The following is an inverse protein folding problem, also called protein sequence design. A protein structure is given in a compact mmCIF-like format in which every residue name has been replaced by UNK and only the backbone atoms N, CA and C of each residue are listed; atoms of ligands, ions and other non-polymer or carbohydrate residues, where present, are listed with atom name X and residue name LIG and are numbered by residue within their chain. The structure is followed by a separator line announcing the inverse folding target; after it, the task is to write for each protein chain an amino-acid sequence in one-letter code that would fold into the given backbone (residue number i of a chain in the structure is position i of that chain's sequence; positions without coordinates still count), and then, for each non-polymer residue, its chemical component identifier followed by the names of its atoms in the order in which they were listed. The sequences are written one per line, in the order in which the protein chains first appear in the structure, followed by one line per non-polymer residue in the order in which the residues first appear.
data_IF_287333330991
#
_entry.id   IF_287333330991
#
_cell.length_a   1.000
_cell.length_b   1.000
_cell.length_c   1.000
_cell.angle_alpha   90.00
_cell.angle_beta   90.00
_cell.angle_gamma   90.00
#
_symmetry.space_group_name_H-M   'P 1'
#
loop_
_entity.id
_entity.type
_entity.pdbx_description
1 polymer ?
#
# COMPACT_ATOMS: atom_id res chain seq x y z
N UNK A 1 -27.91 2.13 -23.69
CA UNK A 1 -27.51 1.29 -22.30
C UNK A 1 -28.21 2.13 -21.54
N UNK A 2 -28.46 1.69 -20.33
CA UNK A 2 -29.30 1.79 -19.17
C UNK A 2 -28.10 2.57 -18.07
N UNK A 3 -28.59 3.76 -17.20
CA UNK A 3 -27.76 4.25 -16.18
C UNK A 3 -27.45 2.79 -15.66
N UNK A 4 -28.43 2.10 -14.53
CA UNK A 4 -28.13 0.52 -13.93
C UNK A 4 -26.69 -0.32 -14.39
N UNK A 5 -27.21 -0.84 -16.27
CA UNK A 5 -26.32 -1.24 -16.54
C UNK A 5 -25.15 -0.84 -16.95
N UNK A 6 -24.53 0.33 -16.98
CA UNK A 6 -23.57 1.49 -17.18
C UNK A 6 -23.13 1.35 -15.35
N UNK A 7 -23.58 0.87 -13.98
CA UNK A 7 -22.62 0.70 -13.58
C UNK A 7 -22.95 -0.68 -12.97
N UNK A 8 -23.26 -1.31 -12.95
CA UNK A 8 -23.20 -2.64 -12.96
C UNK A 8 -21.94 -3.50 -13.92
N UNK A 9 -21.72 -2.46 -14.84
CA UNK A 9 -20.40 -3.22 -15.62
C UNK A 9 -19.26 -2.31 -15.53
N UNK A 10 -19.32 -1.14 -14.50
CA UNK A 10 -18.20 -0.43 -13.59
C UNK A 10 -17.69 -1.01 -12.42
N UNK A 11 -18.92 -1.77 -11.95
CA UNK A 11 -18.76 -2.41 -10.61
C UNK A 11 -18.08 -3.70 -11.20
N UNK A 12 -18.10 -4.50 -12.41
CA UNK A 12 -17.41 -5.61 -12.59
C UNK A 12 -16.17 -5.03 -12.02
N UNK A 13 -15.55 -4.33 -12.38
CA UNK A 13 -13.98 -4.28 -12.22
C UNK A 13 -13.72 -4.13 -11.30
N UNK A 14 -14.36 -4.26 -9.87
CA UNK A 14 -14.17 -3.46 -8.21
C UNK A 14 -12.99 -5.18 -7.49
N UNK A 15 -13.66 -6.37 -7.97
CA UNK A 15 -13.04 -7.56 -7.75
C UNK A 15 -11.26 -7.49 -7.58
N UNK A 16 -11.28 -7.00 -9.15
CA UNK A 16 -9.50 -6.74 -9.53
C UNK A 16 -9.08 -5.32 -9.19
N UNK A 17 -9.08 -4.42 -8.84
CA UNK A 17 -9.34 -3.14 -8.17
C UNK A 17 -8.94 -3.84 -6.47
N UNK A 18 -9.80 -4.45 -5.58
CA UNK A 18 -9.49 -4.93 -4.55
C UNK A 18 -8.45 -5.82 -4.61
N UNK A 19 -8.28 -6.75 -5.30
CA UNK A 19 -7.14 -7.76 -5.72
C UNK A 19 -6.15 -6.86 -5.85
N UNK A 20 -5.59 -5.99 -6.76
CA UNK A 20 -4.12 -5.34 -7.10
C UNK A 20 -4.15 -4.83 -5.69
N UNK A 21 -5.11 -3.86 -4.74
CA UNK A 21 -4.97 -3.48 -3.77
C UNK A 21 -4.47 -4.22 -2.35
N UNK A 22 -5.34 -5.24 -1.90
CA UNK A 22 -4.64 -5.75 -0.89
C UNK A 22 -3.35 -6.55 -1.23
N UNK A 23 -3.34 -6.77 -2.25
CA UNK A 23 -1.63 -8.08 -2.84
C UNK A 23 -0.69 -7.49 -2.93
N UNK A 24 -0.83 -5.91 -3.45
CA UNK A 24 0.18 -4.52 -3.12
C UNK A 24 0.54 -4.12 -1.89
N UNK A 25 -0.83 -4.26 -1.01
CA UNK A 25 -0.70 -4.15 0.10
C UNK A 25 0.49 -4.89 1.31
N UNK A 26 -0.05 -6.13 1.09
CA UNK A 26 0.25 -7.18 1.50
C UNK A 26 2.02 -7.38 1.30
N UNK A 27 2.42 -7.53 -0.08
CA UNK A 27 3.42 -7.59 -1.01
C UNK A 27 4.27 -6.14 -0.21
N UNK A 28 3.92 -4.55 -0.01
CA UNK A 28 4.64 -4.16 0.54
C UNK A 28 4.71 -4.24 2.18
N UNK A 29 3.62 -5.03 3.01
CA UNK A 29 3.83 -5.27 4.81
C UNK A 29 4.83 -6.00 4.89
N UNK A 30 5.15 -7.25 3.70
CA UNK A 30 5.92 -8.24 3.66
C UNK A 30 7.71 -8.20 3.85
N UNK A 31 7.53 -6.93 2.83
CA UNK A 31 8.82 -5.78 2.56
C UNK A 31 8.97 -4.66 3.75
N UNK A 32 8.25 -4.12 3.87
CA UNK A 32 8.58 -2.92 4.56
C UNK A 32 8.51 -2.65 5.97
N UNK A 33 7.58 -3.88 6.79
CA UNK A 33 8.14 -3.94 8.27
C UNK A 33 9.63 -4.63 8.50
N UNK A 34 10.03 -5.91 7.61
CA UNK A 34 11.26 -5.67 7.86
C UNK A 34 12.27 -4.82 7.64
N UNK A 35 12.23 -4.09 6.33
CA UNK A 35 13.27 -2.31 6.20
C UNK A 35 13.16 -1.46 7.35
N UNK A 36 11.62 -1.79 8.01
CA UNK A 36 11.52 -0.55 9.27
C UNK A 36 12.78 -1.08 10.93
N UNK A 37 12.76 -2.01 10.80
CA UNK A 37 13.45 -2.63 12.05
C UNK A 37 15.20 -3.10 11.20
N UNK A 38 15.59 -3.08 9.92
CA UNK A 38 16.82 -2.90 9.92
C UNK A 38 17.05 -1.28 9.89
N UNK A 39 16.79 -0.63 9.09
CA UNK A 39 16.45 1.17 9.10
C UNK A 39 16.94 1.58 10.88
N UNK A 40 16.24 0.62 11.68
CA UNK A 40 16.40 1.44 13.26
C UNK A 40 17.08 0.58 13.57
N UNK A 41 17.69 -0.82 13.87
CA UNK A 41 18.42 -1.26 14.84
C UNK A 41 19.55 -2.35 13.66
N UNK A 42 19.59 -2.09 12.80
CA UNK A 42 20.79 -2.71 12.46
C UNK A 42 22.45 -1.71 12.06
N UNK A 43 23.05 -2.76 11.62
CA UNK A 43 24.80 -1.77 11.27
C UNK A 43 23.94 -0.51 10.29
N UNK A 44 25.49 0.62 9.95
CA UNK A 44 24.78 1.91 9.35
C UNK A 44 24.85 1.11 7.93
N UNK A 45 26.05 0.22 7.19
CA UNK A 45 25.75 0.15 5.63
C UNK A 45 24.22 -0.73 5.31
N UNK A 46 23.45 -1.54 6.34
CA UNK A 46 22.09 -2.15 5.98
C UNK A 46 21.83 -0.70 5.60
N UNK A 47 21.71 0.15 6.66
CA UNK A 47 20.80 1.55 7.08
C UNK A 47 20.56 1.83 5.59
N UNK A 48 21.82 2.26 4.86
CA UNK A 48 22.00 3.10 3.60
C UNK A 48 21.04 2.62 2.24
N UNK A 49 21.21 1.36 2.92
CA UNK A 49 20.76 0.59 1.19
C UNK A 49 19.04 0.80 1.61
N UNK A 50 18.79 0.18 3.30
CA UNK A 50 17.51 1.00 2.86
C UNK A 50 16.75 2.16 2.53
N UNK A 51 17.66 3.14 2.77
CA UNK A 51 17.05 4.66 2.82
C UNK A 51 17.28 4.99 1.00
N UNK A 52 18.58 4.44 0.65
CA UNK A 52 18.84 4.39 -0.90
C UNK A 52 17.12 3.33 -1.49
N UNK A 53 16.87 2.47 -1.15
CA UNK A 53 15.73 1.83 -1.23
C UNK A 53 14.37 3.11 -1.44
N UNK A 54 14.25 3.14 -0.18
CA UNK A 54 12.77 3.78 0.06
C UNK A 54 13.02 5.25 -0.95
N UNK A 55 14.29 5.62 -0.70
CA UNK A 55 14.20 7.18 -1.80
C UNK A 55 13.84 6.71 -3.25
N UNK A 56 14.41 5.63 -3.85
CA UNK A 56 14.57 5.51 -5.20
C UNK A 56 12.85 5.14 -5.30
N UNK A 57 12.22 4.19 -4.38
CA UNK A 57 10.35 3.69 -4.89
C UNK A 57 10.17 5.56 -4.73
N UNK A 58 9.74 5.97 -3.92
CA UNK A 58 9.45 6.81 -3.89
C UNK A 58 9.52 8.17 -4.55
N UNK A 59 10.37 7.95 -5.06
CA UNK A 59 10.96 9.40 -6.22
C UNK A 59 10.66 8.59 -7.35
N UNK A 60 9.73 7.34 -7.96
CA UNK A 60 9.67 7.37 -8.86
C UNK A 60 8.22 7.14 -9.36
N UNK A 61 7.29 7.98 -9.94
CA UNK A 61 6.31 8.15 -10.49
C UNK A 61 5.68 6.56 -10.37
N UNK A 62 4.30 6.38 -9.63
CA UNK A 62 3.98 4.50 -10.00
C UNK A 62 3.81 4.52 -11.31
N UNK A 63 3.02 5.18 -12.06
CA UNK A 63 2.92 4.40 -12.96
C UNK A 63 4.29 4.15 -14.32
N UNK A 64 5.27 4.70 -13.78
CA UNK A 64 6.64 5.08 -14.41
C UNK A 64 7.02 3.77 -13.67
N UNK A 65 6.83 3.15 -12.93
CA UNK A 65 7.44 1.91 -12.12
C UNK A 65 6.46 0.58 -12.99
N UNK A 66 5.15 0.84 -12.67
CA UNK A 66 4.22 -0.13 -13.44
C UNK A 66 4.99 -0.47 -14.98
N UNK A 67 4.79 0.98 -15.98
CA UNK A 67 5.60 0.35 -17.70
C UNK A 67 6.66 0.26 -17.59
N UNK A 68 7.92 0.06 -16.80
CA UNK A 68 9.22 -0.48 -16.96
C UNK A 68 9.07 -1.58 -16.69
N UNK A 69 8.63 -2.02 -15.09
CA UNK A 69 7.98 -3.75 -14.88
C UNK A 69 7.48 -4.40 -15.93
N UNK A 70 6.26 -3.65 -16.87
CA UNK A 70 5.19 -4.42 -18.01
C UNK A 70 6.32 -4.62 -19.25
N UNK A 71 6.56 -3.51 -19.94
CA UNK A 71 7.46 -2.80 -20.62
C UNK A 71 8.72 -3.70 -20.75
N UNK A 72 10.14 -3.01 -19.85
CA UNK A 72 10.89 -3.03 -19.97
C UNK A 72 11.34 -4.41 -19.46
N UNK A 73 10.96 -4.85 -18.28
CA UNK A 73 11.60 -6.10 -17.30
C UNK A 73 10.30 -7.62 -18.03
N UNK A 74 9.17 -7.55 -18.83
CA UNK A 74 8.41 -8.43 -19.03
C UNK A 74 8.86 -8.38 -20.46
N UNK A 75 8.50 -7.63 -21.36
CA UNK A 75 8.24 -7.99 -22.77
C UNK A 75 9.85 -7.75 -23.17
N UNK A 76 10.98 -6.58 -22.78
CA UNK A 76 12.00 -6.41 -23.76
C UNK A 76 13.24 -7.21 -22.95
N UNK A 77 13.12 -7.60 -21.74
CA UNK A 77 13.91 -8.63 -20.97
C UNK A 77 13.54 -9.94 -21.00
N UNK A 78 12.15 -10.15 -21.23
CA UNK A 78 11.83 -11.19 -21.30
C UNK A 78 11.61 -12.40 -20.21
N UNK A 79 10.95 -11.44 -19.18
CA UNK A 79 10.93 -12.04 -17.80
C UNK A 79 8.92 -12.67 -17.53
N UNK A 80 8.50 -13.32 -18.20
CA UNK A 80 7.85 -14.23 -18.12
C UNK A 80 6.44 -13.68 -17.20
N UNK A 81 6.54 -13.71 -15.78
CA UNK A 81 5.62 -13.20 -15.16
C UNK A 81 5.49 -11.92 -14.89
N UNK A 82 6.11 -10.91 -15.62
CA UNK A 82 5.80 -9.23 -15.92
C UNK A 82 5.51 -9.11 -17.39
N UNK A 83 4.96 -10.62 -18.09
CA UNK A 83 3.99 -9.98 -18.98
C UNK A 83 2.66 -10.14 -18.43
N UNK A 84 2.08 -10.34 -17.43
CA UNK A 84 0.86 -10.28 -17.01
C UNK A 84 1.04 -8.61 -16.82
N UNK A 85 0.10 -8.12 -17.43
CA UNK A 85 -0.33 -6.62 -16.54
C UNK A 85 -0.69 -6.16 -15.37
N UNK A 86 -1.23 -7.68 -14.21
CA UNK A 86 -1.94 -7.63 -13.43
C UNK A 86 -0.93 -7.96 -12.58
N UNK A 87 0.00 -8.35 -12.65
CA UNK A 87 0.90 -8.83 -12.13
C UNK A 87 2.16 -7.69 -11.87
N UNK A 88 2.22 -7.18 -13.31
CA UNK A 88 2.94 -6.26 -13.15
C UNK A 88 2.73 -4.86 -12.05
N UNK A 89 1.46 -4.49 -12.30
CA UNK A 89 0.84 -3.21 -11.81
C UNK A 89 1.07 -3.94 -10.21
N UNK A 90 0.71 -4.83 -9.88
CA UNK A 90 0.62 -5.43 -8.33
C UNK A 90 2.21 -5.82 -7.70
N UNK A 91 2.67 -5.81 -8.38
CA UNK A 91 4.18 -5.92 -7.71
C UNK A 91 4.96 -4.27 -7.79
N UNK A 92 5.09 -3.10 -8.93
CA UNK A 92 5.16 -2.10 -8.91
C UNK A 92 4.43 -1.57 -7.59
N UNK A 93 3.35 -1.68 -7.62
CA UNK A 93 2.70 -0.90 -6.22
C UNK A 93 2.83 -1.58 -4.80
N UNK A 94 3.53 -2.77 -4.89
CA UNK A 94 3.51 -3.46 -3.73
C UNK A 94 4.91 -3.17 -3.34
N UNK A 95 6.06 -2.72 -4.18
CA UNK A 95 7.64 -1.97 -3.62
C UNK A 95 7.68 -0.64 -3.45
N UNK A 96 6.90 0.34 -4.06
CA UNK A 96 6.80 1.17 -3.89
C UNK A 96 5.95 1.48 -2.32
N UNK A 97 4.66 0.55 -2.09
CA UNK A 97 4.01 0.53 -0.88
C UNK A 97 5.04 -0.02 0.59
N UNK A 98 6.03 -0.80 -0.03
CA UNK A 98 7.12 -1.01 1.05
C UNK A 98 7.75 -0.42 1.42
N UNK A 99 8.36 0.59 0.54
CA UNK A 99 8.90 1.87 1.08
C UNK A 99 8.10 2.58 1.87
N UNK A 100 6.70 2.77 1.78
CA UNK A 100 5.85 4.12 2.25
C UNK A 100 5.64 3.29 3.78
N UNK A 101 5.37 1.92 3.69
CA UNK A 101 5.29 1.05 5.05
C UNK A 101 6.50 1.15 5.87
N UNK A 102 7.67 0.57 5.43
CA UNK A 102 8.55 1.06 6.23
C UNK A 102 9.10 2.25 6.69
N UNK A 103 8.24 3.36 6.12
CA UNK A 103 8.69 4.94 7.24
C UNK A 103 7.59 4.76 8.02
N UNK A 104 6.20 4.77 7.60
CA UNK A 104 5.44 4.19 8.81
C UNK A 104 5.64 3.79 9.79
N UNK A 105 6.35 2.56 9.60
CA UNK A 105 6.59 1.25 10.90
C UNK A 105 7.59 2.12 11.67
N UNK A 106 8.72 2.28 10.92
CA UNK A 106 9.78 3.33 11.62
C UNK A 106 9.49 4.17 12.39
N UNK A 107 8.19 5.45 11.79
CA UNK A 107 7.80 6.31 12.94
C UNK A 107 7.29 5.85 14.15
N UNK A 108 6.37 5.01 13.91
CA UNK A 108 5.59 4.35 14.99
C UNK A 108 6.54 3.29 16.01
N UNK A 109 7.97 2.76 15.56
CA UNK A 109 8.51 2.06 16.75
C UNK A 109 9.83 3.38 17.27
N UNK A 110 9.72 4.23 16.53
CA UNK A 110 10.46 5.54 17.43
C UNK A 110 8.82 6.26 18.25
N UNK A 111 8.00 6.10 17.87
CA UNK A 111 6.62 6.58 18.75
C UNK A 111 6.29 5.51 20.12
N UNK A 112 6.66 4.05 19.70
CA UNK A 112 6.82 3.57 21.35
C UNK A 112 7.64 3.90 22.28
N UNK A 113 8.86 4.66 21.82
CA UNK A 113 9.71 5.28 22.15
C UNK A 113 11.05 3.90 23.43
N UNK A 114 12.13 4.66 23.10
CA UNK A 114 13.20 3.89 24.06
C UNK A 114 12.84 3.67 25.63
N UNK A 115 12.39 4.33 25.92
CA UNK A 115 12.55 3.46 27.68
C UNK A 115 11.74 2.52 27.36
N UNK A 116 10.66 1.94 26.66
CA UNK A 116 10.20 0.61 26.31
C UNK A 116 11.54 -0.18 26.66
N UNK A 117 12.23 -0.27 25.33
CA UNK A 117 13.25 -0.66 25.24
C UNK A 117 13.90 -1.55 26.41
N UNK A 118 14.73 0.13 27.11
CA UNK A 118 15.67 0.25 28.45
C UNK A 118 14.45 -0.70 29.87
N UNK A 119 13.33 -0.49 29.67
CA UNK A 119 12.24 -1.30 30.89
C UNK A 119 12.60 -2.58 30.38
N UNK A 120 12.17 -2.59 29.02
CA UNK A 120 12.03 -4.42 29.20
C UNK A 120 13.92 -5.45 28.95
N UNK A 121 14.71 -4.58 28.54
CA UNK A 121 15.95 -4.92 29.22
C UNK A 121 16.56 -5.32 30.73
N UNK A 122 15.72 -3.96 31.64
CA UNK A 122 16.01 -4.16 32.92
C UNK A 122 15.04 -5.38 33.27
N UNK A 123 14.11 -5.60 32.69
CA UNK A 123 13.06 -6.71 33.21
C UNK A 123 13.71 -8.54 33.14
N UNK A 124 14.98 -8.35 32.37
CA UNK A 124 15.93 -9.35 31.97
C UNK A 124 15.80 -10.33 30.86
N UNK A 125 15.06 -9.32 29.68
CA UNK A 125 14.97 -9.58 28.26
C UNK A 125 15.90 -9.23 27.36
N UNK A 126 16.11 -10.37 26.40
CA UNK A 126 17.13 -9.83 25.51
C UNK A 126 16.43 -9.20 24.58
N UNK A 127 17.63 -7.75 23.93
CA UNK A 127 17.03 -7.01 23.03
C UNK A 127 16.29 -8.21 22.09
N UNK A 128 16.14 -9.12 21.52
CA UNK A 128 15.67 -9.58 20.58
C UNK A 128 13.65 -10.01 20.82
N UNK A 129 14.28 -10.32 22.18
CA UNK A 129 12.47 -10.46 22.98
C UNK A 129 12.15 -9.49 23.45
N UNK A 130 12.89 -8.44 23.83
CA UNK A 130 11.95 -6.81 23.64
C UNK A 130 11.30 -6.17 22.71
N UNK A 131 11.95 -6.44 21.63
CA UNK A 131 11.52 -6.41 20.32
C UNK A 131 10.52 -7.22 19.77
N UNK A 132 10.09 -8.67 20.25
CA UNK A 132 9.11 -9.47 19.72
C UNK A 132 7.84 -9.23 20.71
N UNK A 133 8.23 -8.87 21.83
CA UNK A 133 6.74 -9.24 23.01
C UNK A 133 6.95 -7.76 23.54
N UNK A 134 7.46 -6.56 22.71
CA UNK A 134 6.74 -5.34 23.77
C UNK A 134 7.13 -3.96 22.85
N UNK A 135 8.33 -4.01 21.41
CA UNK A 135 8.06 -3.01 20.56
C UNK A 135 7.22 -3.41 19.47
N UNK A 136 7.00 -4.39 19.11
CA UNK A 136 6.40 -5.20 17.84
C UNK A 136 4.92 -4.74 17.98
N UNK A 137 4.00 -5.18 18.83
CA UNK A 137 2.93 -5.27 19.04
C UNK A 137 2.25 -3.81 19.77
N UNK A 138 2.94 -2.61 20.06
CA UNK A 138 2.38 -1.44 20.22
C UNK A 138 3.05 -0.67 18.89
N UNK A 139 3.79 -0.98 18.18
CA UNK A 139 4.22 -0.35 16.72
C UNK A 139 3.27 -0.78 15.87
N UNK A 140 2.51 -1.73 15.93
CA UNK A 140 1.22 -1.99 14.94
C UNK A 140 -0.07 -1.11 15.66
N UNK A 141 -0.06 -0.77 17.20
CA UNK A 141 -1.13 -0.31 17.26
C UNK A 141 -0.88 1.53 16.79
N UNK A 142 0.38 1.87 16.87
CA UNK A 142 0.86 3.32 16.33
C UNK A 142 0.95 3.70 14.49
N UNK A 143 1.37 2.44 14.08
CA UNK A 143 1.42 2.30 12.71
C UNK A 143 -0.48 2.58 12.28
N UNK A 144 -1.28 1.94 12.81
CA UNK A 144 -2.68 1.86 12.19
C UNK A 144 -3.14 2.86 11.34
N UNK A 145 -3.20 4.23 12.11
CA UNK A 145 -3.67 5.06 11.01
C UNK A 145 -2.78 5.30 9.32
N UNK A 146 -1.60 5.37 10.11
CA UNK A 146 -0.65 5.61 8.56
C UNK A 146 -1.09 4.52 7.74
N UNK A 147 -1.14 2.60 8.20
CA UNK A 147 -1.48 2.10 6.72
C UNK A 147 -2.71 2.07 6.81
N UNK A 148 -3.93 2.23 7.16
CA UNK A 148 -5.25 3.05 6.72
C UNK A 148 -5.27 4.00 5.10
N UNK A 149 -4.12 4.82 6.17
CA UNK A 149 -4.35 5.71 4.91
C UNK A 149 -2.86 5.24 3.88
N UNK A 150 -2.28 4.71 3.86
CA UNK A 150 -1.64 4.09 2.79
C UNK A 150 -2.54 2.93 1.57
N UNK A 151 -3.63 2.63 2.77
CA UNK A 151 -3.95 1.64 1.56
C UNK A 151 -4.61 1.72 1.15
N UNK A 152 -5.89 2.88 1.36
CA UNK A 152 -6.46 4.31 0.92
C UNK A 152 -5.89 4.95 -0.77
N UNK A 153 -4.37 5.16 -0.14
CA UNK A 153 -3.51 5.74 -1.74
C UNK A 153 -3.62 4.58 -2.60
N UNK A 154 -3.26 2.84 -2.32
CA UNK A 154 -3.25 1.51 -2.81
C UNK A 154 -4.46 1.54 -3.95
N UNK A 155 -5.58 2.04 -3.53
CA UNK A 155 -7.13 1.37 -3.99
C UNK A 155 -6.97 2.32 -4.97
N UNK A 156 -6.73 3.60 -4.57
CA UNK A 156 -6.56 4.74 -5.66
C UNK A 156 -5.75 4.60 -6.54
N UNK A 157 -4.27 4.36 -6.46
CA UNK A 157 -3.44 3.83 -7.21
C UNK A 157 -3.59 2.96 -8.45
N UNK A 158 -4.47 1.60 -7.74
CA UNK A 158 -4.84 0.67 -8.39
C UNK A 158 -5.51 1.31 -10.14
N UNK A 159 -6.02 2.38 -10.11
CA UNK A 159 -6.74 2.84 -11.30
C UNK A 159 -5.85 2.94 -12.34
N UNK A 160 -4.16 3.01 -12.24
CA UNK A 160 -3.49 3.45 -12.52
C UNK A 160 -3.10 1.99 -13.97
N UNK A 161 -3.35 0.65 -13.48
CA UNK A 161 -3.36 -0.33 -14.12
C UNK A 161 -4.26 -0.44 -15.46
N UNK A 162 -5.10 0.22 -15.14
CA UNK A 162 -6.01 0.89 -16.20
C UNK A 162 -5.03 0.89 -18.30
N UNK A 163 -3.96 1.54 -17.97
CA UNK A 163 -2.93 1.89 -18.83
C UNK A 163 -2.42 0.38 -19.74
N UNK A 164 -1.92 -0.55 -18.85
CA UNK A 164 -1.93 -1.65 -18.97
C UNK A 164 -2.90 -2.82 -19.66
N UNK A 165 -4.56 -2.05 -19.69
CA UNK A 165 -5.17 -2.76 -19.73
C UNK A 165 -6.00 -3.68 -18.92
N UNK A 166 -5.59 -3.90 -17.87
CA UNK A 166 -5.85 -4.25 -16.24
C UNK A 166 -7.41 -4.13 -16.19
N UNK A 167 -8.46 -5.30 -16.55
CA UNK A 167 -10.13 -4.81 -16.21
C UNK A 167 -10.80 -4.56 -14.74
N UNK A 168 -10.10 -3.74 -14.34
CA UNK A 168 -10.37 -2.60 -13.34
C UNK A 168 -11.22 -1.64 -12.99
N UNK A 169 -11.95 -0.71 -11.80
CA UNK A 169 -12.38 -0.15 -12.20
C UNK A 169 -12.37 0.99 -13.63
N UNK A 170 -10.98 1.56 -13.18
CA UNK A 170 -11.05 3.03 -14.25
C UNK A 170 -11.11 2.28 -15.85
N UNK A 171 -10.48 1.43 -15.91
CA UNK A 171 -10.61 0.69 -16.98
C UNK A 171 -12.10 0.40 -17.67
N UNK A 172 -12.86 -0.41 -16.86
CA UNK A 172 -14.33 -0.40 -17.15
C UNK A 172 -15.12 0.56 -17.54
N UNK A 173 -14.72 1.80 -16.39
CA UNK A 173 -15.64 3.58 -16.38
C UNK A 173 -14.90 3.77 -17.91
N UNK A 174 -13.61 3.21 -18.93
CA UNK A 174 -13.14 4.30 -19.82
C UNK A 174 -13.58 3.61 -21.11
N UNK A 175 -14.18 2.07 -20.81
CA UNK A 175 -14.91 1.53 -21.85
C UNK A 175 -16.27 1.76 -21.92
N UNK A 176 -17.03 1.98 -20.83
CA UNK A 176 -18.34 3.08 -21.23
C UNK A 176 -18.24 4.07 -21.92
N UNK A 177 -17.39 4.91 -20.84
CA UNK A 177 -17.22 6.49 -21.66
C UNK A 177 -17.20 6.32 -23.42
N UNK A 178 -15.55 5.12 -23.54
CA UNK A 178 -15.86 5.08 -25.20
C UNK A 178 -16.83 4.73 -25.84
N UNK A 179 -17.68 3.75 -25.44
CA UNK A 179 -18.65 2.79 -26.12
C UNK A 179 -20.31 4.20 -26.20
N UNK A 180 -20.15 4.76 -25.32
CA UNK A 180 -21.64 5.50 -25.27
C UNK A 180 -21.24 6.91 -25.22
N UNK A 181 -20.06 7.76 -25.59
CA UNK A 181 -19.42 8.97 -25.60
C UNK A 181 -20.19 9.93 -24.25
N UNK A 182 -21.03 9.06 -23.14
CA UNK A 182 -20.95 10.13 -21.53
C UNK A 182 -19.51 9.77 -21.01
N UNK A 183 -19.08 11.25 -20.97
CA UNK A 183 -18.19 11.45 -20.08
C UNK A 183 -18.64 11.48 -18.29
N UNK A 184 -19.81 12.41 -18.61
CA UNK A 184 -20.14 12.72 -17.10
C UNK A 184 -20.10 11.14 -16.13
N UNK A 185 -21.44 10.88 -16.54
CA UNK A 185 -22.04 9.97 -15.51
C UNK A 185 -20.70 8.16 -15.55
N UNK A 186 -19.88 8.08 -16.29
CA UNK A 186 -18.79 6.96 -15.95
C UNK A 186 -17.47 7.81 -14.83
N UNK A 187 -17.64 8.17 -15.15
CA UNK A 187 -15.92 9.00 -14.08
C UNK A 187 -16.80 9.56 -12.66
N UNK A 188 -17.88 10.13 -12.88
CA UNK A 188 -19.05 10.38 -11.54
C UNK A 188 -18.93 9.37 -10.55
N UNK A 189 -20.11 7.80 -11.25
CA UNK A 189 -20.01 6.76 -10.50
C UNK A 189 -18.33 6.18 -10.05
N UNK A 190 -17.50 6.29 -10.83
CA UNK A 190 -16.11 5.31 -10.30
C UNK A 190 -15.70 6.50 -9.12
N UNK A 191 -15.17 8.02 -9.41
CA UNK A 191 -14.81 8.86 -8.12
C UNK A 191 -16.12 8.52 -6.82
N UNK A 192 -16.98 7.84 -7.03
CA UNK A 192 -18.44 7.90 -5.93
C UNK A 192 -17.41 6.21 -5.36
N UNK A 193 -17.67 5.08 -6.19
CA UNK A 193 -17.00 4.12 -6.04
C UNK A 193 -15.71 4.09 -5.36
N UNK A 194 -14.57 4.71 -5.39
CA UNK A 194 -13.34 5.16 -5.02
C UNK A 194 -13.75 5.62 -3.70
N UNK A 195 -14.47 7.04 -3.72
CA UNK A 195 -14.17 7.39 -2.24
C UNK A 195 -14.95 6.44 -1.27
N UNK A 196 -16.69 5.47 -1.92
CA UNK A 196 -16.76 4.21 -0.58
C UNK A 196 -15.76 3.41 -0.51
N UNK A 197 -14.86 2.82 -1.45
CA UNK A 197 -13.59 2.06 -1.19
C UNK A 197 -12.56 2.83 0.10
N UNK A 198 -12.11 4.10 0.22
CA UNK A 198 -11.07 4.58 0.68
C UNK A 198 -11.11 5.06 2.17
N UNK A 199 -12.63 6.19 1.95
CA UNK A 199 -13.28 6.29 3.12
C UNK A 199 -13.50 5.85 4.53
N UNK A 200 -14.44 4.47 4.19
CA UNK A 200 -14.61 3.80 5.38
C UNK A 200 -13.72 3.20 5.97
N UNK A 201 -12.34 2.62 5.69
CA UNK A 201 -11.26 1.64 5.86
C UNK A 201 -10.19 3.02 6.45
N UNK A 202 -9.58 3.90 5.91
CA UNK A 202 -9.01 5.08 6.78
C UNK A 202 -9.57 5.44 7.78
N UNK A 203 -10.57 5.97 8.02
CA UNK A 203 -11.36 6.31 8.67
C UNK A 203 -11.42 5.42 9.77
N UNK A 204 -11.76 4.10 9.81
CA UNK A 204 -11.64 3.28 10.73
C UNK A 204 -10.60 2.85 11.24
N UNK A 205 -9.32 2.74 10.52
CA UNK A 205 -7.88 2.55 11.29
C UNK A 205 -7.72 3.68 11.90
N UNK A 206 -8.29 4.88 11.70
CA UNK A 206 -7.85 5.72 12.39
C UNK A 206 -8.11 6.14 13.91
N UNK A 207 -9.63 5.97 13.55
CA UNK A 207 -10.43 5.87 14.85
C UNK A 207 -9.74 4.93 15.84
N UNK A 208 -9.85 3.64 15.52
CA UNK A 208 -9.01 2.14 15.82
C UNK A 208 -7.84 2.41 16.67
N UNK A 209 -6.69 3.03 15.67
CA UNK A 209 -5.47 3.42 16.34
C UNK A 209 -5.40 4.56 16.96
N UNK A 210 -6.11 5.13 17.51
CA UNK A 210 -6.17 6.93 17.99
C UNK A 210 -6.87 6.01 19.18
N UNK A 211 -7.78 5.68 19.51
CA UNK A 211 -8.26 4.78 20.51
C UNK A 211 -7.57 3.79 21.16
N UNK A 212 -7.00 2.94 20.38
CA UNK A 212 -5.93 2.08 21.04
C UNK A 212 -4.42 2.77 21.99
N UNK A 213 -4.31 4.04 21.00
CA UNK A 213 -3.20 4.65 21.71
C UNK A 213 -3.71 5.71 22.74
N UNK A 214 -4.24 6.28 23.15
CA UNK A 214 -5.05 6.22 24.30
C UNK A 214 -4.58 5.58 25.73
N UNK A 215 -5.68 4.25 25.34
CA UNK A 215 -5.35 3.47 26.19
C UNK A 215 -4.35 3.04 26.74
N UNK A 216 -3.19 2.98 26.02
CA UNK A 216 -2.04 2.30 25.98
C UNK A 216 -0.68 3.52 26.97
N UNK A 217 -1.97 4.98 27.12
CA UNK A 217 -0.69 5.86 27.60
C UNK A 217 0.05 6.10 26.76
N UNK A 218 0.32 5.74 25.28
CA UNK A 218 1.09 6.00 24.09
C UNK A 218 0.95 7.58 23.47
#
# INVERSE_FOLDING_TARGET
VNYIEKLIFILSGLPTTLSISILSFLLGFIIGLPLAFIRTYASRPLQIIVDLYEKVLRGIPEIVTMLFLYFGVGLVLGFSPFRNPFLAATVALGLRSGAHQSQIFRGAIRGVGGEQMVAAISLGLSKLQAIIYVIIPQTFIIAAPGLGSEYALLVKDSAYAFILGVLEIMKMTDIIRRTTYDVVFPYLTAAFIYIMLTFPIATYLDMWGSRRKRQLGL
#
